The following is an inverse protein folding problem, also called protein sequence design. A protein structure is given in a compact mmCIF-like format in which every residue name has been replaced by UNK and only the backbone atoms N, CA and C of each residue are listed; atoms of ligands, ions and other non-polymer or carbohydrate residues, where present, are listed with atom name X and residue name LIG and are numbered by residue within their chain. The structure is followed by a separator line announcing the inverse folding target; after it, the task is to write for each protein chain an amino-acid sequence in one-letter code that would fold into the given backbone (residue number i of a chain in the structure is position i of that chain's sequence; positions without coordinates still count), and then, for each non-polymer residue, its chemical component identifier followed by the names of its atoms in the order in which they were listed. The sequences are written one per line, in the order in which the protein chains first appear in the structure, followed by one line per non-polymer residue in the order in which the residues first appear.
data_IF_953811342371
#
_entry.id   IF_953811342371
#
_cell.length_a   1.000
_cell.length_b   1.000
_cell.length_c   1.000
_cell.angle_alpha   90.00
_cell.angle_beta   90.00
_cell.angle_gamma   90.00
#
_symmetry.space_group_name_H-M   'P 1'
#
loop_
_entity.id
_entity.type
_entity.pdbx_description
1 polymer ?
#
# COMPACT_ATOMS: atom_id res chain seq x y z
N UNK A 1 6.51 -20.11 -22.79
CA UNK A 1 6.99 -20.55 -21.97
C UNK A 1 6.76 -19.75 -20.68
N UNK A 2 6.20 -18.60 -20.55
CA UNK A 2 5.76 -17.77 -19.05
C UNK A 2 4.48 -18.68 -18.38
N UNK A 3 4.24 -19.45 -18.81
CA UNK A 3 3.21 -20.02 -18.09
C UNK A 3 3.37 -21.51 -17.18
N UNK A 4 4.61 -22.18 -18.00
CA UNK A 4 5.18 -23.28 -17.14
C UNK A 4 5.66 -23.36 -15.68
N UNK A 5 6.40 -22.10 -15.32
CA UNK A 5 6.82 -22.09 -14.30
C UNK A 5 7.47 -20.61 -14.08
N UNK A 6 7.45 -20.38 -12.40
CA UNK A 6 7.67 -18.88 -11.60
C UNK A 6 9.12 -18.35 -12.12
N UNK A 7 9.75 -18.76 -12.10
CA UNK A 7 10.68 -18.66 -12.51
C UNK A 7 11.60 -19.76 -13.68
N UNK A 8 12.84 -19.36 -13.99
CA UNK A 8 13.92 -20.12 -14.86
C UNK A 8 13.83 -21.74 -14.02
N UNK A 9 14.09 -22.15 -12.93
CA UNK A 9 14.60 -23.19 -12.18
C UNK A 9 13.33 -23.79 -12.26
N UNK A 10 12.29 -23.48 -11.88
CA UNK A 10 10.74 -23.72 -12.54
C UNK A 10 10.25 -24.03 -13.73
N UNK A 11 10.49 -23.95 -14.40
CA UNK A 11 10.35 -24.04 -15.47
C UNK A 11 11.37 -24.93 -16.29
N UNK A 12 12.83 -25.35 -15.94
CA UNK A 12 13.80 -26.11 -16.32
C UNK A 12 13.21 -27.62 -15.15
N UNK A 13 12.94 -27.25 -14.50
CA UNK A 13 12.88 -28.71 -13.61
C UNK A 13 10.95 -29.55 -13.93
N UNK A 14 10.36 -28.28 -14.45
CA UNK A 14 9.45 -28.61 -15.27
C UNK A 14 9.26 -29.22 -16.74
N UNK A 15 10.18 -28.84 -17.17
CA UNK A 15 10.67 -29.34 -18.49
C UNK A 15 11.62 -30.49 -18.53
N UNK A 16 12.06 -31.09 -17.03
CA UNK A 16 12.91 -32.51 -17.24
C UNK A 16 12.35 -33.24 -16.82
N UNK A 17 11.23 -32.66 -16.23
CA UNK A 17 10.28 -33.29 -15.28
C UNK A 17 9.55 -34.64 -16.23
N UNK A 18 9.09 -33.88 -17.23
CA UNK A 18 7.93 -34.23 -18.67
C UNK A 18 8.78 -35.00 -19.31
N UNK A 19 10.20 -34.75 -19.48
CA UNK A 19 11.06 -35.84 -19.99
C UNK A 19 11.11 -36.99 -19.37
N UNK A 20 11.57 -37.01 -18.09
CA UNK A 20 11.78 -38.54 -17.54
C UNK A 20 10.46 -39.08 -17.42
N UNK A 21 9.45 -38.30 -17.27
CA UNK A 21 7.89 -39.21 -16.95
C UNK A 21 7.49 -39.64 -18.59
N UNK A 22 8.46 -39.16 -19.66
CA UNK A 22 7.97 -39.68 -21.27
C UNK A 22 6.92 -38.56 -21.44
N UNK A 23 6.52 -37.57 -21.15
CA UNK A 23 5.45 -36.65 -21.14
C UNK A 23 5.71 -35.92 -22.21
N UNK A 24 4.87 -35.40 -23.13
CA UNK A 24 5.10 -34.33 -24.66
C UNK A 24 4.76 -33.13 -23.67
N UNK A 25 5.68 -32.33 -23.69
CA UNK A 25 5.69 -30.68 -23.63
C UNK A 25 5.67 -29.64 -24.82
N UNK A 26 4.67 -29.45 -25.29
CA UNK A 26 4.15 -28.22 -26.09
C UNK A 26 4.07 -26.90 -25.58
N UNK A 27 4.51 -26.23 -25.78
CA UNK A 27 4.46 -24.42 -25.94
C UNK A 27 4.14 -23.62 -27.14
N UNK A 28 3.37 -23.03 -27.23
CA UNK A 28 2.95 -21.96 -27.94
C UNK A 28 4.34 -21.28 -28.67
N UNK A 29 4.60 -21.17 -30.10
CA UNK A 29 6.12 -20.91 -30.57
C UNK A 29 6.83 -21.66 -30.58
N UNK A 30 7.04 -23.13 -30.16
CA UNK A 30 8.09 -24.24 -30.30
C UNK A 30 7.08 -24.80 -31.69
N UNK A 31 7.95 -25.51 -32.51
CA UNK A 31 7.19 -26.30 -33.85
C UNK A 31 7.56 -27.83 -33.29
N UNK A 32 6.20 -28.18 -32.89
CA UNK A 32 6.01 -29.78 -32.43
C UNK A 32 6.35 -29.75 -30.39
N UNK A 33 7.20 -30.95 -30.01
CA UNK A 33 6.78 -30.92 -28.84
C UNK A 33 8.33 -30.59 -28.42
N UNK A 34 8.95 -30.33 -26.82
CA UNK A 34 10.10 -30.48 -27.16
C UNK A 34 10.68 -31.51 -26.87
N UNK A 35 11.41 -31.79 -27.17
CA UNK A 35 12.63 -32.88 -27.44
C UNK A 35 13.62 -32.63 -26.51
N UNK A 36 14.16 -32.69 -24.85
CA UNK A 36 15.14 -32.04 -24.15
C UNK A 36 16.40 -33.32 -24.28
N UNK A 37 15.86 -33.99 -24.51
CA UNK A 37 17.40 -35.31 -25.04
C UNK A 37 18.12 -34.74 -26.50
N UNK A 38 17.89 -34.01 -27.20
CA UNK A 38 17.87 -32.79 -28.07
C UNK A 38 19.12 -31.85 -27.62
N UNK A 39 20.49 -31.83 -28.01
CA UNK A 39 21.18 -30.64 -26.99
C UNK A 39 20.38 -29.10 -27.76
N UNK A 40 20.38 -29.25 -29.28
CA UNK A 40 19.40 -28.09 -29.65
C UNK A 40 18.77 -27.20 -28.96
N UNK A 41 17.74 -28.47 -28.82
CA UNK A 41 16.11 -28.43 -28.60
C UNK A 41 16.24 -27.76 -27.05
N UNK A 42 16.93 -28.72 -25.93
CA UNK A 42 17.12 -28.18 -24.67
C UNK A 42 17.87 -26.52 -24.22
N UNK A 43 18.91 -26.42 -25.41
CA UNK A 43 19.34 -25.13 -25.22
C UNK A 43 18.59 -24.05 -25.69
N UNK A 44 17.21 -24.12 -26.77
CA UNK A 44 16.66 -23.50 -26.77
C UNK A 44 15.17 -23.37 -25.91
N UNK A 45 15.00 -24.80 -25.04
CA UNK A 45 14.04 -24.25 -24.04
C UNK A 45 15.02 -23.61 -22.92
N UNK A 46 15.67 -23.64 -22.67
CA UNK A 46 16.72 -23.05 -21.67
C UNK A 46 16.89 -21.30 -22.06
N UNK A 47 16.83 -20.93 -23.36
CA UNK A 47 17.05 -19.79 -23.33
C UNK A 47 15.72 -19.24 -23.56
N UNK A 48 14.56 -19.94 -23.70
CA UNK A 48 13.29 -19.12 -23.86
C UNK A 48 12.91 -18.85 -22.75
N UNK A 49 13.18 -19.72 -21.52
CA UNK A 49 12.66 -20.07 -20.43
C UNK A 49 13.52 -18.38 -19.41
N UNK A 50 15.16 -18.28 -19.68
CA UNK A 50 15.71 -17.57 -19.65
C UNK A 50 15.22 -15.89 -19.86
N UNK A 51 14.69 -16.38 -21.13
CA UNK A 51 14.16 -14.99 -21.91
C UNK A 51 13.33 -14.44 -20.83
N UNK A 52 11.99 -14.90 -21.08
CA UNK A 52 10.73 -15.15 -19.99
C UNK A 52 10.76 -14.61 -18.67
N UNK A 53 11.88 -14.88 -17.89
CA UNK A 53 12.50 -14.33 -16.54
C UNK A 53 13.10 -12.85 -16.73
N UNK A 54 13.94 -12.80 -17.40
CA UNK A 54 14.39 -11.58 -17.86
C UNK A 54 13.29 -10.23 -18.65
N UNK A 55 12.77 -10.31 -19.01
CA UNK A 55 11.66 -9.92 -19.41
C UNK A 55 10.39 -9.39 -17.95
N UNK A 56 10.25 -10.85 -17.11
CA UNK A 56 9.76 -10.57 -16.00
C UNK A 56 10.06 -9.23 -14.95
N UNK A 57 11.29 -9.37 -15.08
CA UNK A 57 12.73 -8.87 -14.10
C UNK A 57 12.79 -7.29 -14.68
N UNK A 58 12.46 -7.08 -16.22
CA UNK A 58 12.40 -6.09 -16.46
C UNK A 58 11.29 -5.17 -16.61
N UNK A 59 10.29 -5.80 -16.83
CA UNK A 59 8.40 -5.36 -15.88
C UNK A 59 8.71 -4.78 -14.46
N UNK A 60 9.39 -5.70 -13.48
CA UNK A 60 9.57 -5.55 -12.18
C UNK A 60 9.91 -4.29 -11.90
N UNK A 61 11.34 -4.14 -12.72
CA UNK A 61 12.80 -2.95 -12.44
C UNK A 61 11.30 -1.54 -12.86
N UNK A 62 11.37 -1.58 -13.98
CA UNK A 62 10.14 -0.75 -14.69
C UNK A 62 9.04 0.18 -13.52
N UNK A 63 8.47 -1.01 -12.64
CA UNK A 63 7.44 -0.54 -11.46
C UNK A 63 8.00 -0.39 -10.84
N UNK A 64 8.85 -0.81 -9.65
CA UNK A 64 9.71 0.12 -9.05
C UNK A 64 10.34 1.06 -9.15
N UNK A 65 10.60 1.55 -10.15
CA UNK A 65 11.58 2.59 -10.30
C UNK A 65 10.45 3.60 -10.88
N UNK A 66 9.67 3.28 -11.61
CA UNK A 66 8.14 4.51 -11.49
C UNK A 66 7.29 4.75 -9.73
N UNK A 67 7.57 3.21 -9.02
CA UNK A 67 7.32 3.77 -7.35
C UNK A 67 8.28 4.95 -6.81
N UNK A 68 9.39 4.61 -7.54
CA UNK A 68 10.34 5.23 -6.67
C UNK A 68 10.34 6.95 -7.34
N UNK A 69 10.14 7.09 -8.54
CA UNK A 69 9.87 8.23 -9.06
C UNK A 69 8.73 9.11 -8.46
N UNK A 70 7.51 8.26 -8.35
CA UNK A 70 6.60 9.09 -7.59
C UNK A 70 6.33 9.26 -6.34
N UNK A 71 7.15 8.77 -5.19
CA UNK A 71 7.53 8.83 -4.31
C UNK A 71 8.31 9.87 -4.05
N UNK A 72 9.40 10.29 -4.84
CA UNK A 72 10.25 11.41 -4.95
C UNK A 72 9.78 12.95 -5.20
N UNK A 73 8.72 12.32 -5.98
CA UNK A 73 7.79 13.49 -6.40
C UNK A 73 7.12 13.95 -5.35
N UNK A 74 6.82 13.33 -4.03
CA UNK A 74 6.26 13.58 -2.95
C UNK A 74 4.26 13.02 -3.49
N UNK A 75 4.13 11.76 -4.44
CA UNK A 75 2.94 12.05 -4.60
C UNK A 75 2.43 10.61 -4.01
N UNK A 76 1.15 10.63 -3.64
CA UNK A 76 0.99 9.53 -3.48
C UNK A 76 0.40 7.81 -4.29
N UNK A 77 1.40 7.06 -4.11
CA UNK A 77 0.44 5.63 -4.78
C UNK A 77 -0.10 4.69 -4.04
N UNK A 78 -0.99 4.33 -4.86
CA UNK A 78 -1.69 3.37 -4.19
C UNK A 78 -3.26 3.16 -3.87
N UNK A 79 -3.53 3.32 -2.77
CA UNK A 79 -4.50 2.75 -2.14
C UNK A 79 -4.96 4.02 -0.89
N UNK A 80 -5.51 4.79 -0.75
CA UNK A 80 -5.72 5.97 0.42
C UNK A 80 -6.40 5.13 2.04
N UNK A 81 -5.62 5.78 2.82
CA UNK A 81 -5.75 5.20 4.28
C UNK A 81 -6.85 5.25 4.57
N UNK A 82 -7.80 4.53 5.73
CA UNK A 82 -9.26 4.98 5.84
C UNK A 82 -8.96 6.24 6.43
N UNK A 83 -10.27 7.22 6.61
CA UNK A 83 -10.67 8.47 6.56
C UNK A 83 -9.83 9.53 5.81
N UNK A 84 -9.23 8.93 4.71
CA UNK A 84 -8.68 9.76 3.54
C UNK A 84 -9.34 9.65 2.32
N UNK A 85 -9.15 10.23 1.18
CA UNK A 85 -9.60 10.31 0.11
C UNK A 85 -8.69 10.93 -0.69
N UNK A 86 -9.15 10.34 -2.22
CA UNK A 86 -7.84 10.85 -3.26
C UNK A 86 -8.56 12.12 -4.41
N UNK A 87 -8.76 13.24 -4.46
CA UNK A 87 -9.25 13.71 -5.33
C UNK A 87 -9.05 13.97 -6.47
N UNK A 88 -9.41 14.22 -7.73
CA UNK A 88 -9.04 14.09 -8.65
C UNK A 88 -10.03 15.40 -9.39
N UNK A 89 -8.78 16.22 -10.19
CA UNK A 89 -9.71 17.37 -10.77
C UNK A 89 -10.38 17.04 -12.07
N UNK A 90 -9.79 15.97 -12.70
CA UNK A 90 -10.10 15.45 -13.82
C UNK A 90 -10.42 13.80 -14.00
N UNK A 91 -11.66 13.23 -14.74
CA UNK A 91 -11.78 12.19 -14.11
C UNK A 91 -10.69 11.20 -14.94
N UNK A 92 -10.16 10.03 -14.48
CA UNK A 92 -9.01 9.29 -14.54
C UNK A 92 -7.72 10.47 -14.37
N UNK A 93 -7.76 11.61 -14.13
CA UNK A 93 -6.40 12.15 -14.10
C UNK A 93 -5.55 11.89 -12.50
N UNK A 94 -3.96 12.66 -12.55
CA UNK A 94 -3.52 12.28 -11.19
C UNK A 94 -4.10 13.45 -10.31
N UNK A 95 -3.86 12.28 -9.03
CA UNK A 95 -4.46 12.76 -7.86
C UNK A 95 -3.68 14.15 -8.08
N UNK A 96 -4.32 15.24 -7.43
CA UNK A 96 -4.60 16.27 -7.59
C UNK A 96 -4.04 16.54 -5.88
N UNK A 97 -4.91 16.65 -4.81
CA UNK A 97 -4.49 16.09 -3.25
C UNK A 97 -5.14 15.27 -2.71
N UNK A 98 -5.08 15.43 -1.24
CA UNK A 98 -5.61 14.39 -0.44
C UNK A 98 -6.44 15.26 0.39
N UNK A 99 -7.57 14.64 0.80
CA UNK A 99 -8.65 15.10 2.16
C UNK A 99 -8.71 13.65 3.00
N UNK A 100 -9.92 14.82 4.00
CA UNK A 100 -10.48 13.81 4.74
C UNK A 100 -11.67 13.39 4.26
N UNK A 101 -11.67 11.99 4.88
CA UNK A 101 -13.32 11.29 4.10
C UNK A 101 -13.94 11.47 5.00
N UNK A 102 -15.17 12.09 5.10
CA UNK A 102 -16.04 13.36 6.09
C UNK A 102 -16.29 12.11 7.25
N UNK A 103 -17.22 11.32 6.45
CA UNK A 103 -18.06 10.03 7.89
C UNK A 103 -16.79 9.34 7.94
N UNK A 104 -15.68 8.49 7.91
CA UNK A 104 -14.67 8.15 8.17
C UNK A 104 -13.96 8.79 8.75
N UNK A 105 -13.45 9.60 8.28
CA UNK A 105 -12.48 10.71 9.42
C UNK A 105 -13.11 11.43 10.61
N UNK A 106 -14.60 10.96 10.78
CA UNK A 106 -15.49 11.90 11.81
C UNK A 106 -15.32 9.96 12.89
N UNK A 107 -15.50 8.93 12.39
CA UNK A 107 -15.79 7.55 13.29
C UNK A 107 -14.14 7.74 13.70
N UNK A 108 -13.04 7.90 12.95
CA UNK A 108 -11.65 8.27 13.87
C UNK A 108 -11.46 8.86 15.11
N UNK A 109 -11.62 10.06 14.49
CA UNK A 109 -12.19 11.01 15.91
C UNK A 109 -13.00 10.80 16.93
N UNK A 110 -14.15 10.09 16.63
CA UNK A 110 -14.47 9.84 17.80
C UNK A 110 -14.12 8.80 18.44
N UNK A 111 -13.96 7.76 18.11
CA UNK A 111 -12.97 6.32 18.80
C UNK A 111 -11.88 6.86 19.37
N UNK A 112 -11.41 7.79 18.82
CA UNK A 112 -9.96 8.58 19.31
C UNK A 112 -10.76 9.61 20.87
N UNK A 113 -11.51 10.49 20.35
CA UNK A 113 -11.78 10.57 21.29
C UNK A 113 -12.55 10.03 23.06
N UNK A 114 -13.20 9.22 22.68
CA UNK A 114 -14.04 8.10 23.73
C UNK A 114 -12.82 7.27 24.37
N UNK A 115 -11.33 6.70 23.51
CA UNK A 115 -10.51 6.15 24.33
C UNK A 115 -10.28 7.54 24.99
N UNK A 116 -9.24 8.51 25.11
CA UNK A 116 -9.10 9.45 25.50
C UNK A 116 -9.95 10.09 26.88
N UNK A 117 -11.10 9.92 26.40
CA UNK A 117 -11.61 10.14 27.80
C UNK A 117 -12.14 9.28 28.95
N UNK A 118 -11.84 7.75 28.65
CA UNK A 118 -12.03 6.91 29.81
C UNK A 118 -10.90 5.45 29.17
N UNK A 119 -9.73 5.92 29.18
CA UNK A 119 -8.82 4.94 28.54
C UNK A 119 -8.88 3.52 29.34
N UNK A 120 -9.33 3.25 30.49
CA UNK A 120 -9.40 2.26 31.65
C UNK A 120 -10.54 1.21 31.41
N UNK A 121 -11.97 1.64 31.02
CA UNK A 121 -13.26 1.20 29.70
C UNK A 121 -13.33 1.04 28.60
N UNK A 122 -12.70 2.17 28.10
CA UNK A 122 -12.69 2.23 25.99
C UNK A 122 -11.53 1.83 25.71
N UNK A 123 -11.08 0.94 24.89
CA UNK A 123 -10.17 0.41 24.65
C UNK A 123 -10.72 0.14 22.96
N UNK A 124 -9.17 -0.31 21.98
CA UNK A 124 -9.75 -0.59 21.13
C UNK A 124 -10.25 -1.73 20.51
N UNK A 125 -9.96 -2.51 21.31
CA UNK A 125 -10.99 -3.98 21.53
C UNK A 125 -12.46 -3.32 21.59
N UNK A 126 -13.06 -2.58 22.64
CA UNK A 126 -14.44 -3.11 22.73
C UNK A 126 -14.68 -1.58 22.06
N UNK A 127 -14.21 -0.70 21.34
CA UNK A 127 -14.57 -0.02 20.16
C UNK A 127 -14.64 -0.47 18.81
N UNK A 128 -13.72 -1.44 18.52
CA UNK A 128 -14.34 -2.69 17.54
C UNK A 128 -15.36 -3.10 17.12
N UNK A 129 -15.49 -3.77 18.45
CA UNK A 129 -16.75 -4.23 18.62
C UNK A 129 -18.21 -3.68 18.85
N UNK A 130 -17.92 -1.99 18.47
CA UNK A 130 -18.66 -1.33 18.81
C UNK A 130 -19.58 -1.01 17.52
N UNK A 131 -18.39 -0.71 17.17
CA UNK A 131 -18.12 -0.37 15.08
C UNK A 131 -18.54 -1.60 14.42
N UNK A 132 -18.19 -3.14 14.92
CA UNK A 132 -19.40 -3.83 14.40
C UNK A 132 -20.52 -4.03 14.45
N UNK A 133 -20.75 -4.37 15.84
CA UNK A 133 -22.56 -3.46 16.29
C UNK A 133 -23.49 -2.81 15.99
N UNK A 134 -22.73 -1.70 15.52
CA UNK A 134 -23.39 -0.04 14.46
C UNK A 134 -23.46 -0.43 13.04
N UNK A 135 -22.72 -2.06 12.22
CA UNK A 135 -22.46 -1.96 11.13
C UNK A 135 -21.74 -1.13 10.36
N UNK A 136 -21.05 -0.54 10.95
CA UNK A 136 -19.80 0.37 10.27
C UNK A 136 -18.84 -0.67 9.69
N UNK A 137 -18.65 0.21 8.40
CA UNK A 137 -17.36 -0.34 7.35
C UNK A 137 -16.28 -0.58 7.83
N UNK A 138 -15.53 -1.37 7.53
CA UNK A 138 -14.05 -2.01 8.34
C UNK A 138 -13.30 -0.87 7.19
N UNK A 139 -11.82 -0.61 7.67
CA UNK A 139 -11.29 -0.03 6.52
C UNK A 139 -11.12 -1.07 4.94
N UNK A 140 -11.31 -2.38 5.13
CA UNK A 140 -11.18 -2.95 3.77
C UNK A 140 -12.56 -2.85 2.94
N UNK A 141 -13.90 -2.72 3.73
CA UNK A 141 -14.69 -2.74 3.26
C UNK A 141 -15.15 -1.19 2.82
N UNK A 142 -14.70 -0.25 3.79
CA UNK A 142 -15.14 1.32 3.35
C UNK A 142 -14.60 1.77 1.63
N UNK A 143 -13.19 1.02 1.92
CA UNK A 143 -12.46 1.21 0.45
C UNK A 143 -12.90 0.34 -0.64
N UNK A 144 -13.40 -0.45 -0.51
CA UNK A 144 -14.24 -1.36 -1.74
C UNK A 144 -15.68 -0.33 -1.87
N UNK A 145 -16.28 -0.01 -0.96
CA UNK A 145 -17.65 0.64 -1.40
C UNK A 145 -16.91 1.90 -2.27
N UNK A 146 -15.45 2.78 -1.90
CA UNK A 146 -15.54 4.00 -2.07
C UNK A 146 -14.98 3.71 -3.90
N UNK A 147 -14.81 2.84 -4.16
CA UNK A 147 -14.41 2.04 -5.46
C UNK A 147 -15.42 1.45 -6.01
N UNK A 148 -16.76 1.39 -5.66
CA UNK A 148 -17.49 1.02 -6.01
C UNK A 148 -18.24 -0.59 -6.39
N UNK A 149 -17.62 -0.74 -5.04
CA UNK A 149 -17.28 -2.69 -5.47
C UNK A 149 -18.29 -2.76 -4.13
N UNK A 150 -19.25 -4.05 -3.46
CA UNK A 150 -20.14 -4.47 -2.62
C UNK A 150 -19.06 -4.61 -1.65
N UNK A 151 -19.54 -4.05 -0.06
CA UNK A 151 -18.98 -4.84 0.99
C UNK A 151 -18.85 -6.23 1.00
N UNK A 152 -17.23 -6.36 1.69
CA UNK A 152 -17.10 -8.02 1.68
C UNK A 152 -17.69 -8.48 2.83
N UNK A 153 -18.36 -7.71 3.69
CA UNK A 153 -18.81 -8.03 5.18
C UNK A 153 -17.84 -8.37 6.15
N UNK A 154 -16.24 -7.68 6.00
CA UNK A 154 -15.24 -8.13 7.13
C UNK A 154 -15.36 -6.89 8.34
N UNK A 155 -15.49 -7.36 9.49
CA UNK A 155 -15.33 -7.16 10.91
C UNK A 155 -14.05 -5.98 10.91
N UNK A 156 -14.42 -5.08 11.86
CA UNK A 156 -13.14 -4.32 12.73
C UNK A 156 -12.21 -5.20 13.29
N UNK A 157 -11.19 -5.47 13.06
CA UNK A 157 -10.42 -6.19 14.02
C UNK A 157 -9.44 -5.04 14.74
N UNK A 158 -9.61 -5.13 15.78
CA UNK A 158 -8.86 -4.42 17.29
C UNK A 158 -7.34 -3.83 16.90
N UNK A 159 -6.19 -4.94 16.58
CA UNK A 159 -5.09 -4.26 15.85
C UNK A 159 -5.11 -3.49 14.82
N UNK A 160 -6.31 -3.13 14.05
CA UNK A 160 -6.23 -2.84 12.77
C UNK A 160 -6.73 -1.18 13.11
N UNK A 161 -7.53 -1.30 14.00
CA UNK A 161 -8.16 -0.26 14.52
C UNK A 161 -6.77 0.73 15.04
N UNK A 162 -6.44 -0.11 16.54
CA UNK A 162 -4.97 0.43 17.07
C UNK A 162 -3.91 1.21 15.96
N UNK A 163 -3.59 0.45 14.92
CA UNK A 163 -2.66 0.68 13.97
C UNK A 163 -3.29 2.14 13.18
N UNK A 164 -4.17 1.92 12.94
CA UNK A 164 -4.85 3.54 12.20
C UNK A 164 -4.31 4.43 13.00
N UNK A 165 -4.84 4.37 14.33
CA UNK A 165 -4.75 5.22 15.22
C UNK A 165 -3.55 5.96 15.66
N UNK A 166 -2.40 5.57 15.64
CA UNK A 166 -0.88 5.19 15.88
C UNK A 166 -0.08 5.90 14.49
N UNK A 167 -1.10 5.27 13.47
CA UNK A 167 0.05 5.80 12.46
C UNK A 167 0.20 7.52 12.21
N UNK A 168 1.49 7.62 11.75
CA UNK A 168 1.67 9.04 11.01
C UNK A 168 1.12 9.32 9.65
N UNK A 169 0.86 8.63 9.58
CA UNK A 169 -0.73 8.75 8.09
C UNK A 169 -1.81 9.92 8.82
N UNK A 170 -2.49 9.78 10.32
CA UNK A 170 -3.26 10.32 10.77
C UNK A 170 -2.81 11.87 11.15
N UNK A 171 -1.50 12.04 10.60
CA UNK A 171 -0.91 13.29 10.75
C UNK A 171 -0.91 13.86 9.33
N UNK A 172 -1.26 13.07 8.38
CA UNK A 172 -1.32 13.57 7.07
C UNK A 172 0.02 13.00 5.89
N UNK A 173 1.25 12.12 6.79
CA UNK A 173 1.99 12.28 6.20
C UNK A 173 2.03 10.88 5.06
N UNK A 174 2.67 11.46 4.27
CA UNK A 174 2.78 10.31 2.91
C UNK A 174 3.76 9.18 3.88
N UNK A 175 3.17 7.83 3.93
CA UNK A 175 3.67 6.96 4.09
C UNK A 175 4.34 5.77 3.57
N UNK A 176 5.47 5.14 3.73
CA UNK A 176 6.46 3.95 2.94
C UNK A 176 6.91 2.71 4.16
N UNK A 177 6.02 1.94 4.20
CA UNK A 177 6.56 0.72 5.01
C UNK A 177 6.39 0.86 6.24
N UNK A 178 5.38 1.81 6.65
CA UNK A 178 4.96 2.71 8.11
C UNK A 178 6.33 3.69 8.13
N UNK A 179 6.81 4.16 7.43
CA UNK A 179 7.47 5.28 7.82
C UNK A 179 7.10 6.69 6.88
N UNK A 180 7.41 7.43 7.41
CA UNK A 180 6.86 9.12 6.85
C UNK A 180 8.37 8.40 5.33
N UNK A 181 7.67 9.20 4.29
CA UNK A 181 8.69 9.36 3.16
C UNK A 181 9.21 10.96 3.06
N UNK A 182 10.55 11.30 3.73
CA UNK A 182 11.31 12.36 3.67
C UNK A 182 11.31 13.15 2.74
N UNK A 183 11.52 14.47 1.96
CA UNK A 183 11.51 15.10 0.94
C UNK A 183 12.88 15.56 0.55
N UNK A 184 12.89 16.26 -0.40
CA UNK A 184 15.20 16.56 -0.32
C UNK A 184 15.37 17.30 0.98
N UNK A 185 14.35 18.29 1.68
CA UNK A 185 14.85 18.61 3.00
C UNK A 185 15.04 17.82 4.07
N UNK A 186 14.99 16.37 3.49
CA UNK A 186 15.18 15.36 4.85
C UNK A 186 13.57 16.13 6.09
N UNK A 187 12.43 16.65 5.58
CA UNK A 187 11.36 16.44 6.49
C UNK A 187 10.15 15.65 5.50
N UNK A 188 9.37 15.13 6.40
CA UNK A 188 7.94 14.19 5.96
C UNK A 188 7.07 14.83 5.22
N UNK A 189 6.75 14.64 4.18
CA UNK A 189 6.13 14.47 3.07
C UNK A 189 4.69 15.16 3.32
N UNK A 190 3.91 16.09 3.94
CA UNK A 190 2.72 16.30 4.00
C UNK A 190 1.86 16.13 2.82
N UNK A 191 0.56 15.52 2.89
CA UNK A 191 -0.54 15.66 2.03
C UNK A 191 -1.41 15.99 2.34
N UNK A 192 -1.90 15.84 3.50
CA UNK A 192 -2.91 16.88 4.19
C UNK A 192 -2.77 17.53 5.44
N UNK A 193 -4.00 18.15 5.79
CA UNK A 193 -3.95 18.76 7.22
C UNK A 193 -3.80 17.73 8.34
N UNK A 194 -4.08 16.38 8.08
CA UNK A 194 -4.07 15.52 9.14
C UNK A 194 -5.34 14.94 9.59
N UNK A 195 -5.89 14.09 10.27
CA UNK A 195 -7.16 13.89 11.17
C UNK A 195 -6.91 14.99 12.11
N UNK A 196 -5.98 14.97 12.91
CA UNK A 196 -5.57 15.65 14.21
C UNK A 196 -5.75 17.29 14.17
N UNK A 197 -6.12 17.72 14.61
CA UNK A 197 -6.16 19.34 14.72
C UNK A 197 -5.19 19.16 15.71
N UNK A 198 -4.23 20.23 15.49
CA UNK A 198 -2.90 20.67 16.44
C UNK A 198 -3.51 21.36 17.42
N UNK A 199 -3.61 20.86 18.74
CA UNK A 199 -3.66 21.78 19.74
C UNK A 199 -2.25 22.84 19.26
N UNK A 200 -2.85 24.23 19.21
CA UNK A 200 -1.75 25.53 19.34
C UNK A 200 -0.80 25.03 20.30
N UNK A 201 0.29 24.76 20.57
CA UNK A 201 1.55 24.82 21.36
C UNK A 201 1.03 26.25 22.45
N UNK A 202 1.49 26.28 23.47
CA UNK A 202 1.49 27.57 24.78
C UNK A 202 2.54 28.31 23.42
N UNK A 203 1.86 29.41 22.91
CA UNK A 203 2.53 30.74 22.35
C UNK A 203 3.29 31.02 23.69
N UNK A 204 4.69 31.16 23.14
CA UNK A 204 6.08 31.45 23.23
C UNK A 204 5.88 32.77 24.06
N UNK A 205 5.64 33.39 24.79
CA UNK A 205 5.27 35.60 25.22
C UNK A 205 6.42 35.79 24.96
N UNK A 206 6.73 36.93 23.61
CA UNK A 206 8.12 37.39 23.08
C UNK A 206 8.67 37.68 24.75
N UNK A 207 9.78 37.40 24.79
CA UNK A 207 10.92 37.87 25.93
C UNK A 207 11.24 39.12 25.93
N UNK A 208 10.66 39.73 27.01
CA UNK A 208 10.43 41.12 27.14
C UNK A 208 12.16 41.59 27.03
N UNK A 209 12.09 42.28 25.67
CA UNK A 209 14.02 42.92 25.75
C UNK A 209 14.44 44.19 27.33
N UNK A 210 15.16 43.23 27.82
CA UNK A 210 15.39 43.90 28.91
C UNK A 210 16.21 45.03 28.75
N UNK A 211 15.49 46.05 29.16
CA UNK A 211 15.75 47.36 29.72
C UNK A 211 17.16 47.27 30.34
N UNK A 212 18.18 47.52 30.13
CA UNK A 212 19.67 47.89 30.70
C UNK A 212 19.14 48.77 32.15
N UNK A 213 20.34 48.58 32.89
CA UNK A 213 20.92 50.14 33.76
C UNK A 213 22.83 50.05 33.19
N UNK A 214 23.20 51.79 32.65
CA UNK A 214 24.25 51.63 32.70
C UNK A 214 24.66 52.92 31.49
#
# INVERSE_FOLDING_TARGET
MDRLGRNVVDCLNTGYKMRDEKKMLVTYGHDGPWELDDPADENRFTMEAWGAQMELRAIQRRNRDATIKIRAAGRPKGKPWYGFQYVRKVMGGKVDHVELYPHASEVLRDVARRILADPENVTTSSEAARLNRAGEASPADHLAMMYGKSAGGRPWAPQSLRNILISEATLGYLMHQHKPVLGEDGNPVRLSEGLWVPVPGPTTRPQSAGAGPG
#
